data_IF_032887365403
#
_entry.id   IF_032887365403
#
_cell.length_a   1.000
_cell.length_b   1.000
_cell.length_c   1.000
_cell.angle_alpha   90.00
_cell.angle_beta   90.00
_cell.angle_gamma   90.00
#
_symmetry.space_group_name_H-M   'P 1'
#
loop_
_entity.id
_entity.type
_entity.pdbx_description
1 polymer ?
#
# COMPACT_ATOMS: atom_id res chain seq x y z
N UNK A 1 -26.81 -14.46 -6.73
CA UNK A 1 -26.27 -13.42 -5.56
C UNK A 1 -26.27 -13.66 -4.66
N UNK A 2 -26.98 -14.37 -3.89
CA UNK A 2 -27.63 -14.15 -2.58
C UNK A 2 -26.31 -15.29 -1.37
N UNK A 3 -25.51 -16.45 -2.75
CA UNK A 3 -24.39 -17.35 -2.45
C UNK A 3 -23.06 -16.93 -2.08
N UNK A 4 -22.55 -15.12 -2.60
CA UNK A 4 -22.00 -14.56 -2.36
C UNK A 4 -21.86 -13.63 -1.90
N UNK A 5 -22.95 -13.08 -1.66
CA UNK A 5 -22.66 -11.89 0.29
C UNK A 5 -22.71 -12.96 1.23
N UNK A 6 -23.26 -14.06 1.28
CA UNK A 6 -23.23 -15.06 2.59
C UNK A 6 -21.83 -15.59 2.42
N UNK A 7 -21.06 -15.83 1.33
CA UNK A 7 -19.32 -15.93 1.77
C UNK A 7 -18.71 -14.94 2.14
N UNK A 8 -18.89 -13.88 1.85
CA UNK A 8 -18.38 -12.37 2.11
C UNK A 8 -18.67 -12.21 3.39
N UNK A 9 -19.75 -12.33 4.00
CA UNK A 9 -20.31 -12.52 5.39
C UNK A 9 -19.60 -12.85 6.33
N UNK A 10 -19.38 -14.09 5.88
CA UNK A 10 -18.47 -15.91 6.35
C UNK A 10 -17.36 -15.54 6.57
N UNK A 11 -16.86 -14.97 5.60
CA UNK A 11 -15.31 -14.51 5.63
C UNK A 11 -15.11 -13.39 6.11
N UNK A 12 -15.97 -12.39 6.19
CA UNK A 12 -15.66 -10.86 7.51
C UNK A 12 -15.95 -11.54 8.73
N UNK A 13 -16.90 -12.14 9.32
CA UNK A 13 -17.16 -12.98 10.52
C UNK A 13 -15.88 -14.08 10.56
N UNK A 14 -14.93 -14.43 9.98
CA UNK A 14 -13.59 -15.42 10.59
C UNK A 14 -13.01 -14.85 10.58
N UNK A 15 -12.55 -13.51 9.73
CA UNK A 15 -11.28 -12.54 9.92
C UNK A 15 -11.63 -11.97 10.99
N UNK A 16 -13.45 -11.54 11.61
CA UNK A 16 -13.34 -10.89 12.79
C UNK A 16 -13.24 -11.94 14.11
N UNK A 17 -13.39 -13.26 14.29
CA UNK A 17 -12.95 -14.06 14.98
C UNK A 17 -11.19 -14.14 15.04
N UNK A 18 -10.70 -13.99 14.15
CA UNK A 18 -9.46 -14.08 14.30
C UNK A 18 -8.69 -12.49 14.77
N UNK A 19 -9.26 -11.65 14.67
CA UNK A 19 -8.98 -10.22 14.97
C UNK A 19 -9.20 -9.79 16.47
N UNK A 20 -10.29 -10.85 17.09
CA UNK A 20 -10.68 -10.62 18.37
C UNK A 20 -9.71 -11.87 19.25
N UNK A 21 -9.49 -13.04 18.43
CA UNK A 21 -7.62 -13.92 19.12
C UNK A 21 -6.64 -13.10 19.27
N UNK A 22 -6.08 -12.46 18.36
CA UNK A 22 -4.94 -11.76 18.54
C UNK A 22 -4.53 -10.59 19.22
N UNK A 23 -5.46 -10.28 19.85
CA UNK A 23 -5.20 -9.22 21.02
C UNK A 23 -4.60 -9.82 21.98
N UNK A 24 -3.37 -9.85 22.06
CA UNK A 24 -2.09 -9.75 22.76
C UNK A 24 -0.91 -10.98 22.39
N UNK A 25 -0.84 -11.02 21.12
CA UNK A 25 -0.14 -12.22 21.08
C UNK A 25 1.38 -12.01 19.72
N UNK A 26 1.30 -10.42 19.92
CA UNK A 26 2.49 -9.87 19.41
C UNK A 26 2.05 -9.05 17.97
N UNK A 27 3.02 -8.57 17.00
CA UNK A 27 2.46 -7.31 16.04
C UNK A 27 1.71 -8.04 15.09
N UNK A 28 1.05 -7.08 14.49
CA UNK A 28 -0.58 -6.76 13.75
C UNK A 28 -0.10 -6.13 12.19
N UNK A 29 0.06 -7.01 11.42
CA UNK A 29 0.57 -7.18 10.22
C UNK A 29 -0.86 -6.57 8.78
N UNK A 30 -0.61 -5.40 8.17
CA UNK A 30 -1.51 -5.67 7.08
C UNK A 30 -0.72 -5.56 5.77
N UNK A 31 -1.50 -6.34 4.97
CA UNK A 31 -0.75 -6.73 3.12
C UNK A 31 -2.01 -7.04 2.49
N UNK A 32 -1.30 -6.56 0.99
CA UNK A 32 -2.73 -6.33 0.22
C UNK A 32 -1.83 -6.67 -1.25
N UNK A 33 -2.87 -7.31 -1.94
CA UNK A 33 -2.44 -7.87 -3.16
C UNK A 33 -2.35 -6.77 -4.55
N UNK A 34 -1.76 -6.92 -5.18
CA UNK A 34 -1.65 -6.01 -6.71
C UNK A 34 -3.42 -5.99 -7.27
N UNK A 35 -3.41 -4.88 -7.79
CA UNK A 35 -4.69 -4.71 -8.84
C UNK A 35 -5.20 -3.52 -9.27
N UNK A 36 -6.38 -3.29 -10.17
CA UNK A 36 -6.84 -2.48 -10.24
C UNK A 36 -8.10 -1.97 -9.27
N UNK A 37 -8.41 -2.89 -8.54
CA UNK A 37 -9.82 -2.95 -7.31
C UNK A 37 -9.03 -1.93 -6.10
N UNK A 38 -8.14 -0.82 -6.59
CA UNK A 38 -7.72 -0.67 -4.84
C UNK A 38 -8.95 0.23 -3.91
N UNK A 39 -10.24 0.35 -4.35
CA UNK A 39 -11.40 0.98 -3.80
C UNK A 39 -11.89 0.25 -2.92
N UNK A 40 -11.96 -1.16 -3.31
CA UNK A 40 -12.51 -2.88 -2.96
C UNK A 40 -11.91 -2.43 -1.67
N UNK A 41 -10.60 -2.82 -1.55
CA UNK A 41 -9.59 -3.07 -0.37
C UNK A 41 -10.33 -1.61 0.83
N UNK A 42 -9.57 -0.41 0.54
CA UNK A 42 -9.73 1.13 1.29
C UNK A 42 -11.61 0.81 2.01
N UNK A 43 -12.72 0.32 1.43
CA UNK A 43 -13.66 0.04 2.25
C UNK A 43 -13.86 -0.91 2.94
N UNK A 44 -13.24 -1.94 2.20
CA UNK A 44 -12.51 -3.52 3.42
C UNK A 44 -12.35 -3.01 4.91
N UNK A 45 -11.14 -2.20 4.49
CA UNK A 45 -10.40 -2.15 5.68
C UNK A 45 -11.02 -0.77 6.24
N UNK A 46 -11.69 0.15 5.85
CA UNK A 46 -12.79 1.28 6.63
C UNK A 46 -13.53 0.51 7.75
N UNK A 47 -14.22 -0.69 7.45
CA UNK A 47 -15.48 -1.66 7.88
C UNK A 47 -14.20 -1.81 8.58
N UNK A 48 -13.38 -2.24 8.78
CA UNK A 48 -13.00 -3.31 9.49
C UNK A 48 -12.44 -2.48 11.07
N UNK A 49 -11.92 -1.06 10.54
CA UNK A 49 -11.54 0.06 11.38
C UNK A 49 -12.43 0.29 12.37
N UNK A 50 -13.61 0.62 11.55
CA UNK A 50 -15.37 0.67 12.57
C UNK A 50 -15.59 0.21 13.29
N UNK A 51 -15.40 -1.23 12.75
CA UNK A 51 -15.91 -2.40 13.95
C UNK A 51 -15.01 -2.24 15.10
N UNK A 52 -13.56 -2.36 14.92
CA UNK A 52 -12.82 -2.24 15.61
C UNK A 52 -13.20 -1.04 16.70
N UNK A 53 -13.21 -0.22 16.17
CA UNK A 53 -13.90 1.09 17.22
C UNK A 53 -15.27 0.66 17.75
N UNK A 54 -16.23 0.26 17.07
CA UNK A 54 -17.44 -0.01 17.89
C UNK A 54 -17.18 -1.35 19.15
N UNK A 55 -16.32 -2.49 18.33
CA UNK A 55 -16.20 -3.38 19.72
C UNK A 55 -15.08 -2.60 20.58
N UNK A 56 -14.06 -1.92 20.91
CA UNK A 56 -13.19 -1.44 21.39
C UNK A 56 -13.66 -0.02 22.28
N UNK A 57 -15.19 0.55 21.95
CA UNK A 57 -15.96 1.02 22.57
C UNK A 57 -15.37 2.51 22.37
N UNK A 58 -13.87 2.87 21.54
CA UNK A 58 -13.78 3.86 21.14
C UNK A 58 -14.34 5.17 20.94
N UNK A 59 -13.91 6.36 20.90
CA UNK A 59 -14.84 7.45 20.70
C UNK A 59 -14.51 7.45 19.21
N UNK A 60 -13.92 7.38 18.68
CA UNK A 60 -13.68 7.89 17.50
C UNK A 60 -13.13 6.44 16.52
N UNK A 61 -12.81 6.43 15.48
CA UNK A 61 -12.15 5.55 14.67
C UNK A 61 -10.58 5.51 14.36
N UNK A 62 -10.04 4.70 15.03
CA UNK A 62 -8.73 4.52 15.46
C UNK A 62 -7.91 4.90 13.62
N UNK A 63 -7.22 5.97 13.13
CA UNK A 63 -6.15 5.54 12.03
C UNK A 63 -5.42 4.13 12.02
N UNK A 64 -5.36 3.31 10.63
CA UNK A 64 -4.82 2.13 10.79
C UNK A 64 -3.23 2.13 11.21
N UNK A 65 -2.60 3.34 10.54
CA UNK A 65 -1.00 3.57 11.97
C UNK A 65 -1.25 3.33 13.25
N UNK A 66 -2.32 3.96 13.81
CA UNK A 66 -2.04 3.40 14.95
C UNK A 66 -2.59 1.95 16.07
N UNK A 67 -3.10 1.34 14.75
CA UNK A 67 -3.89 -0.05 15.30
C UNK A 67 -2.50 -1.43 14.81
N UNK A 68 -1.85 -1.33 13.32
CA UNK A 68 -1.08 -1.96 12.69
C UNK A 68 0.11 -1.57 13.01
N UNK A 69 1.26 -2.37 13.04
CA UNK A 69 2.81 -2.22 13.85
C UNK A 69 3.10 -2.26 12.29
N UNK A 70 2.85 -2.73 10.99
CA UNK A 70 3.34 -2.98 10.04
C UNK A 70 2.45 -3.09 8.58
N UNK A 71 2.32 -2.25 7.73
CA UNK A 71 1.72 -2.01 6.60
C UNK A 71 2.43 -2.15 5.62
N UNK A 72 2.07 -3.21 4.20
CA UNK A 72 2.54 -3.11 2.92
C UNK A 72 1.76 -3.50 2.23
N UNK A 73 1.85 -3.15 0.52
CA UNK A 73 1.20 -3.59 -0.58
C UNK A 73 1.98 -3.37 -1.98
N UNK A 74 1.72 -3.83 -2.59
CA UNK A 74 1.97 -3.73 -3.81
C UNK A 74 1.37 -2.35 -5.11
N UNK A 75 2.10 -1.77 -5.46
CA UNK A 75 0.68 -1.08 -6.90
C UNK A 75 0.46 0.09 -6.29
N UNK A 76 -0.85 -0.09 -6.48
CA UNK A 76 -1.92 1.20 -6.31
C UNK A 76 -2.12 1.25 -4.83
N UNK A 77 -2.13 -0.13 -3.94
CA UNK A 77 -2.25 -0.49 -2.67
C UNK A 77 -0.96 0.30 -1.68
N UNK A 78 0.30 0.25 -2.68
CA UNK A 78 1.18 0.65 -2.32
C UNK A 78 1.09 2.27 -1.92
N UNK A 79 0.41 3.15 -2.80
CA UNK A 79 -0.05 4.75 -2.48
C UNK A 79 -0.90 4.45 -1.39
N UNK A 80 -1.85 3.41 -1.76
CA UNK A 80 -2.56 3.59 -0.30
C UNK A 80 -2.18 3.19 1.16
N UNK A 81 -0.72 2.57 1.13
CA UNK A 81 -0.18 2.47 2.42
C UNK A 81 0.60 3.13 2.70
N UNK A 82 1.17 4.02 1.81
CA UNK A 82 1.60 5.38 2.06
C UNK A 82 0.90 6.49 2.71
N UNK A 83 -0.16 6.46 2.18
CA UNK A 83 -1.04 7.62 2.73
C UNK A 83 -1.04 6.98 4.20
N UNK A 84 -1.74 5.72 4.27
CA UNK A 84 -2.56 5.60 5.69
C UNK A 84 -1.67 5.42 7.02
N UNK A 85 0.12 5.21 6.74
CA UNK A 85 1.15 4.82 7.30
C UNK A 85 1.59 6.14 7.75
N UNK A 86 2.50 6.07 6.54
CA UNK A 86 3.76 7.56 5.79
C UNK A 86 2.87 8.89 6.25
N UNK A 87 1.82 9.47 5.39
CA UNK A 87 1.00 10.40 5.59
C UNK A 87 0.15 10.66 6.60
N UNK A 88 0.03 9.30 7.68
CA UNK A 88 -1.30 9.47 8.60
C UNK A 88 -1.96 9.91 8.07
N UNK A 89 -3.02 8.94 7.84
CA UNK A 89 -4.34 9.44 6.79
C UNK A 89 -5.11 8.69 7.42
N UNK A 90 -6.43 8.26 7.41
CA UNK A 90 -7.80 8.04 8.18
C UNK A 90 -8.11 7.14 6.21
N UNK A 91 -9.13 5.63 6.70
CA UNK A 91 -9.45 5.03 6.09
C UNK A 91 -9.93 5.65 4.87
N UNK A 92 -10.71 7.25 5.60
CA UNK A 92 -11.85 7.65 4.44
C UNK A 92 -11.00 9.09 3.94
N UNK A 93 -10.20 9.65 4.40
CA UNK A 93 -8.85 10.09 3.63
C UNK A 93 -8.42 10.12 2.52
N UNK A 94 -7.82 8.56 3.00
CA UNK A 94 -7.34 7.81 2.32
C UNK A 94 -8.22 7.75 0.82
N UNK A 95 -9.28 6.99 1.18
CA UNK A 95 -10.50 6.88 -0.09
C UNK A 95 -10.84 8.39 -1.14
N UNK A 96 -10.90 9.10 -0.46
CA UNK A 96 -11.15 10.10 -1.46
C UNK A 96 -9.90 11.06 -2.39
N UNK A 97 -8.89 10.62 -1.22
CA UNK A 97 -7.59 10.72 -1.98
C UNK A 97 -7.22 10.17 -3.40
N UNK A 98 -7.36 8.75 -3.12
CA UNK A 98 -7.62 7.90 -4.20
C UNK A 98 -8.99 8.00 -5.22
N UNK A 99 -10.17 8.00 -4.72
CA UNK A 99 -11.15 8.34 -5.59
C UNK A 99 -10.56 9.71 -7.10
N UNK A 100 -9.96 10.83 -6.12
CA UNK A 100 -9.73 12.00 -7.03
C UNK A 100 -8.50 11.41 -7.87
N UNK A 101 -7.83 10.90 -7.28
CA UNK A 101 -6.38 10.70 -8.38
C UNK A 101 -7.10 9.97 -9.18
N UNK A 102 -7.54 8.51 -9.13
CA UNK A 102 -8.40 7.92 -10.23
C UNK A 102 -8.86 8.45 -11.43
N UNK A 103 -9.58 9.63 -10.77
CA UNK A 103 -10.70 9.97 -11.83
C UNK A 103 -9.39 11.05 -12.83
N UNK A 104 -8.36 11.73 -11.95
CA UNK A 104 -7.88 12.65 -12.86
C UNK A 104 -6.62 11.97 -13.36
N UNK A 105 -6.48 10.64 -13.46
CA UNK A 105 -5.08 9.98 -13.60
C UNK A 105 -5.20 9.16 -14.73
N UNK A 106 -6.63 8.60 -15.08
CA UNK A 106 -6.80 7.40 -15.97
C UNK A 106 -8.25 8.36 -16.83
N UNK A 107 -8.35 9.72 -16.95
CA UNK A 107 -9.11 10.24 -17.41
C UNK A 107 -8.69 10.50 -19.02
N UNK A 108 -10.08 10.66 -20.28
CA UNK A 108 -9.69 11.01 -21.70
C UNK A 108 -8.69 12.04 -21.71
N UNK A 109 -8.63 13.16 -20.69
CA UNK A 109 -7.89 14.23 -20.92
C UNK A 109 -5.92 14.36 -20.65
N UNK A 110 -6.08 13.18 -19.96
CA UNK A 110 -4.61 12.64 -19.46
C UNK A 110 -3.38 11.90 -20.24
N UNK A 111 -5.08 11.00 -20.86
CA UNK A 111 -4.57 10.22 -22.05
C UNK A 111 -3.71 10.56 -23.29
N UNK A 112 -2.67 9.84 -23.58
CA UNK A 112 -1.38 9.61 -24.79
C UNK A 112 -2.06 9.78 -26.13
N UNK A 113 -1.67 10.65 -26.79
CA UNK A 113 -2.78 10.36 -28.28
C UNK A 113 -1.62 9.13 -29.01
N UNK A 114 -0.27 8.88 -28.68
CA UNK A 114 0.56 7.90 -29.01
C UNK A 114 1.28 7.29 -27.49
N UNK A 115 0.84 5.78 -27.72
CA UNK A 115 0.91 4.80 -26.57
C UNK A 115 2.38 4.32 -26.76
N UNK A 116 3.27 5.05 -26.80
CA UNK A 116 5.21 5.00 -26.79
C UNK A 116 5.61 4.25 -25.54
N UNK A 117 5.25 4.94 -24.42
CA UNK A 117 5.65 5.04 -23.14
C UNK A 117 4.59 5.13 -22.26
N UNK A 118 3.49 4.49 -22.12
CA UNK A 118 2.51 4.23 -21.13
C UNK A 118 1.44 4.87 -22.20
N UNK A 119 -0.32 4.27 -21.35
CA UNK A 119 -0.95 5.30 -21.66
C UNK A 119 -1.81 6.42 -21.84
N UNK A 120 -1.18 6.93 -20.49
CA UNK A 120 -1.21 8.03 -19.40
C UNK A 120 -0.17 8.79 -19.24
N UNK A 121 -0.55 10.18 -19.17
CA UNK A 121 0.96 10.75 -18.74
C UNK A 121 1.50 11.00 -17.47
N UNK A 122 2.50 10.37 -17.07
CA UNK A 122 2.75 10.33 -15.67
C UNK A 122 3.17 11.80 -14.60
N UNK A 123 3.59 13.07 -15.65
CA UNK A 123 3.08 14.13 -15.15
C UNK A 123 1.90 14.24 -14.43
N UNK A 124 1.18 13.99 -14.82
CA UNK A 124 -0.64 13.84 -14.06
C UNK A 124 -0.42 12.86 -12.42
N UNK A 125 0.62 12.11 -12.38
CA UNK A 125 0.01 10.91 -11.61
C UNK A 125 0.92 11.68 -10.79
N UNK A 126 2.52 11.77 -10.41
CA UNK A 126 3.31 13.10 -9.90
C UNK A 126 2.93 13.77 -9.01
N UNK A 127 1.74 14.87 -9.92
CA UNK A 127 1.39 15.84 -9.66
C UNK A 127 0.25 15.63 -8.40
N UNK A 128 -0.73 14.69 -9.14
CA UNK A 128 -1.87 14.43 -7.86
C UNK A 128 -1.16 13.81 -6.28
N UNK A 129 -0.16 12.62 -6.55
CA UNK A 129 0.72 12.46 -5.51
C UNK A 129 1.16 13.51 -4.91
N UNK A 130 1.85 14.24 -5.01
CA UNK A 130 2.38 15.53 -4.64
C UNK A 130 1.11 16.20 -3.61
N UNK A 131 0.31 16.75 -4.89
CA UNK A 131 -0.97 17.31 -4.58
C UNK A 131 -1.64 16.50 -2.91
N UNK A 132 -1.30 15.45 -2.65
CA UNK A 132 -2.23 14.42 -1.61
C UNK A 132 -0.90 14.72 -0.63
N UNK A 133 0.45 14.60 -0.44
CA UNK A 133 1.13 14.72 0.33
C UNK A 133 1.08 16.38 0.90
N UNK A 134 1.07 17.60 0.17
CA UNK A 134 0.82 18.45 0.56
C UNK A 134 -1.09 18.74 1.39
N UNK A 135 -1.75 17.89 0.98
CA UNK A 135 -3.02 17.99 1.56
C UNK A 135 -2.79 17.50 3.25
N UNK A 136 -1.97 16.50 3.08
CA UNK A 136 -2.18 15.75 4.39
C UNK A 136 -0.83 16.50 5.11
N UNK A 137 -0.52 17.57 4.72
CA UNK A 137 0.32 18.49 6.00
C UNK A 137 1.84 18.22 5.41
N UNK A 138 2.22 17.82 4.34
CA UNK A 138 3.72 17.53 4.57
C UNK A 138 4.58 18.46 3.66
N UNK A 139 5.67 18.44 3.13
CA UNK A 139 6.30 18.95 2.45
C UNK A 139 6.84 17.81 1.09
N UNK A 140 6.51 18.16 -0.13
CA UNK A 140 7.31 17.72 -1.17
C UNK A 140 8.57 16.46 -1.30
N UNK A 141 9.21 17.67 -0.27
CA UNK A 141 10.57 17.13 -0.01
C UNK A 141 11.05 15.99 1.14
N UNK A 142 9.67 16.21 1.78
CA UNK A 142 9.74 15.02 3.28
C UNK A 142 10.57 13.56 2.20
N UNK A 143 11.25 13.19 2.94
CA UNK A 143 11.61 11.91 2.77
C UNK A 143 10.83 10.77 2.87
N UNK A 144 10.35 9.72 2.54
CA UNK A 144 9.63 8.53 2.96
C UNK A 144 10.25 7.72 4.18
N UNK A 145 11.58 8.29 4.47
CA UNK A 145 11.63 7.43 6.24
C UNK A 145 11.26 8.83 7.44
N UNK A 146 10.94 7.54 7.93
CA UNK A 146 9.92 8.64 9.01
C UNK A 146 11.08 8.43 10.25
N UNK A 147 11.13 9.45 10.76
CA UNK A 147 12.23 9.50 12.29
C UNK A 147 11.80 8.46 13.35
N UNK A 148 10.27 8.60 13.25
CA UNK A 148 9.16 8.37 14.10
C UNK A 148 9.31 6.47 14.14
N UNK A 149 9.63 5.94 12.90
CA UNK A 149 9.74 4.58 12.77
C UNK A 149 10.60 3.62 12.94
N UNK A 150 10.13 2.73 13.13
CA UNK A 150 11.27 1.95 13.51
C UNK A 150 10.63 0.25 14.69
N UNK A 151 11.22 -0.57 15.07
CA UNK A 151 10.51 -1.50 15.75
C UNK A 151 9.37 -1.29 16.83
N UNK A 152 9.72 -0.18 17.62
CA UNK A 152 8.85 -0.09 18.76
C UNK A 152 8.04 0.51 18.28
N UNK A 153 7.48 1.13 17.52
CA UNK A 153 6.47 2.31 16.73
C UNK A 153 5.54 1.23 15.61
N UNK A 154 3.94 1.82 16.42
CA UNK A 154 2.98 1.37 14.76
C UNK A 154 3.23 2.02 13.86
N UNK A 155 2.81 1.63 12.54
CA UNK A 155 2.53 2.21 10.97
C UNK A 155 3.73 2.64 10.64
N UNK A 156 4.82 1.26 10.45
CA UNK A 156 5.86 0.88 9.60
C UNK A 156 5.41 0.43 8.29
N UNK A 157 5.90 1.67 7.62
CA UNK A 157 5.36 0.77 6.11
C UNK A 157 6.68 0.56 5.12
N UNK A 158 6.22 -0.48 4.70
CA UNK A 158 7.03 -1.71 3.68
C UNK A 158 5.86 -1.65 2.36
N UNK A 159 6.82 -0.91 1.30
CA UNK A 159 5.89 -1.44 -0.41
C UNK A 159 7.39 -1.99 -1.12
N UNK A 160 6.84 -2.95 -2.03
CA UNK A 160 7.30 -3.01 -2.94
C UNK A 160 7.66 -2.27 -4.22
N UNK A 161 8.25 -2.09 -5.36
CA UNK A 161 8.56 -1.87 -6.37
C UNK A 161 9.71 -2.96 -7.65
N UNK A 162 9.91 -2.78 -8.73
CA UNK A 162 10.68 -3.42 -9.64
C UNK A 162 11.77 -2.40 -10.27
N UNK A 163 13.19 -3.01 -10.81
CA UNK A 163 13.82 -1.83 -11.33
C UNK A 163 13.86 -2.49 -12.15
N UNK A 164 13.37 -1.43 -13.41
CA UNK A 164 13.10 -1.62 -15.07
C UNK A 164 14.11 -2.08 -15.85
N UNK A 165 15.41 -2.37 -15.63
CA UNK A 165 16.46 -2.91 -16.09
C UNK A 165 16.64 -4.52 -15.58
N UNK A 166 16.08 -4.84 -14.45
CA UNK A 166 15.80 -5.83 -13.84
C UNK A 166 14.23 -6.91 -12.93
N UNK A 167 13.97 -6.87 -14.06
CA UNK A 167 12.11 -7.28 -13.15
C UNK A 167 12.07 -8.16 -11.96
N UNK A 168 13.68 -9.35 -11.52
CA UNK A 168 14.05 -10.27 -10.50
C UNK A 168 14.16 -9.50 -9.32
N UNK A 169 15.03 -8.69 -9.39
CA UNK A 169 15.54 -7.52 -8.45
C UNK A 169 14.25 -6.11 -8.19
N UNK A 170 13.37 -7.00 -6.89
CA UNK A 170 12.72 -6.12 -6.43
C UNK A 170 13.68 -4.95 -5.81
N UNK A 171 12.76 -3.82 -5.06
CA UNK A 171 13.53 -2.77 -4.57
C UNK A 171 12.40 -2.73 -3.57
N UNK A 172 12.77 -2.79 -2.01
CA UNK A 172 12.06 -2.42 -0.98
C UNK A 172 12.09 -0.84 -0.81
N UNK A 173 10.74 -0.05 -0.51
CA UNK A 173 11.12 0.88 0.32
C UNK A 173 10.43 1.06 1.35
N UNK A 174 11.02 1.53 2.38
CA UNK A 174 10.97 1.34 3.94
C UNK A 174 10.55 2.80 4.02
N UNK A 175 9.82 3.03 5.52
CA UNK A 175 9.85 4.42 6.24
C UNK A 175 10.69 3.83 7.56
N UNK A 176 11.16 2.80 7.50
CA UNK A 176 12.42 2.99 8.71
C UNK A 176 13.68 2.34 8.29
N UNK A 177 14.65 2.37 8.86
CA UNK A 177 16.45 2.24 8.46
C UNK A 177 16.45 0.88 9.17
N UNK A 178 17.58 0.16 8.68
CA UNK A 178 18.43 -1.00 9.48
C UNK A 178 18.23 -2.25 9.19
N UNK A 179 17.69 -2.73 7.50
CA UNK A 179 17.48 -3.68 6.90
C UNK A 179 18.66 -3.87 5.84
N UNK A 180 18.77 -5.47 5.65
CA UNK A 180 20.03 -5.26 4.65
C UNK A 180 18.96 -5.26 3.26
N UNK A 181 19.33 -4.92 2.06
CA UNK A 181 18.82 -4.53 0.95
C UNK A 181 17.76 -3.63 0.58
N UNK A 182 17.74 -2.14 1.70
CA UNK A 182 17.10 -1.22 1.66
C UNK A 182 17.63 -0.50 -0.02
N UNK A 183 15.98 0.10 -0.39
CA UNK A 183 16.13 0.68 -1.56
C UNK A 183 16.60 2.54 -1.32
N UNK A 184 16.78 2.69 -2.07
CA UNK A 184 17.73 4.18 -2.20
C UNK A 184 16.42 5.06 -1.32
N UNK A 185 17.65 5.97 -0.27
CA UNK A 185 16.80 7.23 0.28
C UNK A 185 16.15 8.19 -1.24
N UNK A 186 14.89 8.33 -0.98
CA UNK A 186 13.66 9.13 -1.57
C UNK A 186 12.69 9.90 -0.69
N UNK A 187 12.46 10.78 -1.47
CA UNK A 187 11.04 11.58 -1.18
C UNK A 187 9.95 10.53 -1.20
N UNK A 188 9.07 11.16 -0.20
CA UNK A 188 7.71 10.15 -0.37
C UNK A 188 6.71 9.76 -1.67
N UNK A 189 7.13 11.21 -2.41
CA UNK A 189 6.48 10.91 -3.62
C UNK A 189 7.22 10.20 -4.42
N UNK A 190 8.32 10.18 -4.74
CA UNK A 190 9.20 9.09 -5.81
C UNK A 190 8.59 7.77 -5.73
N UNK A 191 8.58 7.24 -4.15
CA UNK A 191 8.33 5.73 -3.88
C UNK A 191 7.21 5.30 -4.27
N UNK A 192 5.68 6.64 -4.01
CA UNK A 192 4.51 6.35 -3.97
C UNK A 192 4.28 6.37 -5.30
N UNK A 193 5.12 7.21 -6.14
CA UNK A 193 5.15 6.81 -8.39
C UNK A 193 5.79 5.93 -8.32
N UNK A 194 7.03 5.14 -7.83
CA UNK A 194 7.93 4.37 -8.22
C UNK A 194 6.98 2.57 -7.75
N UNK A 195 6.28 3.17 -6.92
CA UNK A 195 5.15 1.61 -6.35
C UNK A 195 3.88 2.09 -7.97
N UNK A 196 3.48 2.52 -8.05
CA UNK A 196 2.31 2.74 -9.52
C UNK A 196 2.64 2.48 -10.37
N UNK A 197 4.11 2.71 -11.30
CA UNK A 197 4.37 2.92 -11.91
C UNK A 197 4.25 1.91 -13.02
N UNK A 198 2.64 1.05 -13.00
CA UNK A 198 2.58 0.09 -14.25
C UNK A 198 3.14 0.25 -15.51
N UNK A 199 3.97 -0.86 -16.24
CA UNK A 199 4.12 -1.03 -16.92
C UNK A 199 3.74 -0.27 -18.38
N UNK A 200 2.16 -0.95 -18.31
CA UNK A 200 1.20 -0.73 -19.75
C UNK A 200 0.48 0.99 -19.44
N UNK A 201 0.49 1.59 -18.13
CA UNK A 201 0.19 2.61 -18.09
C UNK A 201 0.61 4.15 -18.07
N UNK A 202 2.31 3.62 -17.35
CA UNK A 202 2.88 4.88 -17.25
C UNK A 202 4.17 4.32 -17.48
N UNK A 203 5.34 5.66 -17.92
CA UNK A 203 6.47 5.75 -17.82
C UNK A 203 6.93 5.27 -16.73
N UNK A 204 8.13 4.40 -17.01
CA UNK A 204 9.23 4.30 -15.81
C UNK A 204 9.73 5.44 -15.20
N UNK A 205 9.99 5.09 -14.02
CA UNK A 205 10.58 6.62 -13.04
C UNK A 205 11.80 6.25 -12.29
N UNK A 206 12.43 7.56 -12.36
CA UNK A 206 13.59 7.52 -11.62
C UNK A 206 13.72 8.24 -10.32
N UNK A 207 14.32 7.65 -9.35
CA UNK A 207 14.14 8.26 -8.29
C UNK A 207 15.88 8.40 -7.81
N UNK A 208 15.78 9.88 -6.98
CA UNK A 208 17.11 10.66 -6.48
C UNK A 208 18.14 11.27 -7.58
N UNK A 209 18.64 10.48 -8.61
CA UNK A 209 19.03 11.28 -9.57
C UNK A 209 18.92 9.61 -10.92
N UNK A 210 19.85 11.24 -11.82
CA UNK A 210 19.40 10.55 -13.81
C UNK A 210 19.62 9.75 -13.82
N UNK A 211 21.17 8.91 -13.34
CA UNK A 211 21.99 7.92 -13.72
C UNK A 211 21.38 6.74 -12.69
N UNK A 212 20.73 6.86 -11.85
CA UNK A 212 20.12 5.58 -11.21
C UNK A 212 18.89 4.82 -12.38
N UNK A 213 19.10 3.91 -11.21
CA UNK A 213 18.71 2.56 -12.42
C UNK A 213 16.54 3.08 -12.42
N UNK A 214 15.59 2.66 -13.56
CA UNK A 214 14.28 3.37 -13.44
C UNK A 214 13.60 2.41 -12.47
N UNK A 215 12.70 2.84 -12.23
CA UNK A 215 11.58 1.85 -11.22
C UNK A 215 10.16 1.66 -12.22
N UNK A 216 9.42 0.42 -11.72
CA UNK A 216 8.26 0.14 -12.45
C UNK A 216 7.58 -0.31 -11.09
N UNK A 217 6.19 -0.83 -11.25
CA UNK A 217 5.14 -1.37 -10.59
C UNK A 217 5.66 -2.64 -10.14
N UNK A 218 5.48 -3.35 -9.02
CA UNK A 218 5.91 -4.91 -8.89
C UNK A 218 5.02 -5.64 -9.10
N UNK A 219 3.90 -5.02 -9.86
CA UNK A 219 2.81 -6.26 -10.04
C UNK A 219 3.06 -7.54 -11.33
N UNK A 220 4.07 -7.47 -12.01
CA UNK A 220 4.06 -8.35 -13.14
C UNK A 220 4.64 -9.37 -11.83
N UNK A 221 5.42 -9.24 -11.16
CA UNK A 221 6.22 -10.82 -10.23
C UNK A 221 5.96 -10.54 -8.69
N UNK A 222 5.54 -9.82 -8.14
CA UNK A 222 5.46 -9.63 -6.26
C UNK A 222 3.95 -9.12 -6.11
N UNK A 223 3.06 -9.79 -7.00
CA UNK A 223 2.17 -9.36 -7.13
C UNK A 223 1.25 -9.75 -5.49
N UNK A 224 1.56 -10.58 -4.63
CA UNK A 224 1.11 -10.36 -3.13
C UNK A 224 2.44 -10.61 -2.26
N UNK A 225 2.33 -9.63 -1.74
CA UNK A 225 3.69 -8.85 -0.85
C UNK A 225 3.80 -10.31 0.10
N UNK A 226 2.72 -10.91 0.84
CA UNK A 226 2.73 -11.94 2.02
C UNK A 226 3.96 -12.58 2.54
N UNK A 227 4.76 -12.75 1.46
CA UNK A 227 5.43 -13.77 1.94
C UNK A 227 7.22 -13.01 2.22
N UNK A 228 6.89 -11.66 1.55
CA UNK A 228 8.23 -10.48 1.77
C UNK A 228 7.74 -9.94 3.04
N UNK A 229 6.14 -9.52 3.41
CA UNK A 229 6.09 -9.37 4.47
C UNK A 229 6.38 -9.56 5.58
N UNK A 230 6.32 -10.98 5.99
CA UNK A 230 6.44 -11.75 6.82
C UNK A 230 8.07 -11.64 7.42
N UNK A 231 8.87 -11.75 6.10
CA UNK A 231 9.99 -11.81 6.17
C UNK A 231 11.06 -10.64 6.79
N UNK A 232 10.34 -9.81 6.14
CA UNK A 232 10.22 -7.52 6.47
C UNK A 232 9.97 -7.79 7.83
N UNK A 233 8.78 -8.31 8.02
CA UNK A 233 8.42 -8.42 9.86
C UNK A 233 9.08 -8.77 11.02
N UNK A 234 9.55 -9.81 10.56
CA UNK A 234 10.30 -10.93 11.19
C UNK A 234 12.24 -10.04 11.54
N UNK A 235 12.27 -9.54 10.27
CA UNK A 235 13.99 -8.63 10.20
C UNK A 235 13.14 -7.57 11.37
N UNK A 236 12.12 -6.80 11.64
CA UNK A 236 11.61 -5.75 11.94
C UNK A 236 11.51 -5.64 13.31
N UNK A 237 10.82 -6.90 13.91
CA UNK A 237 10.14 -7.05 15.05
C UNK A 237 11.19 -7.88 16.22
N UNK A 238 12.79 -8.10 15.61
CA UNK A 238 13.29 -9.48 15.78
C UNK A 238 12.85 -10.99 16.20
N UNK A 239 14.17 -12.03 16.06
CA UNK A 239 13.42 -13.30 15.16
C UNK A 239 12.41 -13.93 16.37
N UNK A 240 12.46 -13.80 17.95
CA UNK A 240 11.84 -14.47 18.74
C UNK A 240 10.39 -13.73 18.57
N UNK A 241 9.51 -13.12 17.71
CA UNK A 241 8.85 -12.83 17.80
C UNK A 241 7.94 -13.04 17.32
N UNK A 242 6.45 -14.17 17.59
CA UNK A 242 5.54 -14.11 17.03
C UNK A 242 4.33 -13.49 16.12
N UNK A 243 4.29 -13.34 15.07
CA UNK A 243 2.96 -12.50 14.65
C UNK A 243 1.81 -13.01 14.97
N UNK A 244 0.85 -11.83 15.41
CA UNK A 244 -0.21 -12.14 16.88
C UNK A 244 -1.27 -11.62 15.25
N UNK A 245 -1.22 -11.18 14.47
CA UNK A 245 -1.98 -10.81 13.42
C UNK A 245 -1.69 -10.49 12.00
N UNK A 246 -1.88 -11.27 10.94
CA UNK A 246 -1.65 -10.94 9.71
C UNK A 246 -3.07 -10.82 8.89
N UNK A 247 -3.53 -9.59 8.08
CA UNK A 247 -4.50 -9.69 7.58
C UNK A 247 -3.92 -9.11 5.75
N UNK A 248 -4.75 -10.29 4.85
CA UNK A 248 -4.53 -10.48 3.80
C UNK A 248 -5.80 -9.98 2.72
N UNK A 249 -5.70 -8.76 2.35
CA UNK A 249 -6.81 -8.12 1.44
C UNK A 249 -6.72 -8.03 0.03
N UNK A 250 -7.33 -9.29 -0.60
CA UNK A 250 -7.27 -8.91 -2.11
C UNK A 250 -8.32 -7.99 -2.99
N UNK A 251 -7.61 -8.56 -3.93
CA UNK A 251 -8.50 -7.20 -5.22
C UNK A 251 -9.63 -8.52 -5.76
N UNK A 252 -9.86 -9.29 -4.82
CA UNK A 252 -10.78 -9.81 -6.10
C UNK A 252 -10.69 -11.27 -6.81
N UNK A 253 -11.12 -11.94 -6.97
CA UNK A 253 -11.37 -12.92 -8.28
C UNK A 253 -12.48 -12.90 -8.89
N UNK A 254 -12.10 -12.72 -10.83
CA UNK A 254 -13.18 -12.98 -11.14
C UNK A 254 -13.81 -13.80 -11.75
N UNK A 255 -13.81 -14.67 -11.11
CA UNK A 255 -14.55 -16.19 -10.87
C UNK A 255 -13.83 -16.90 -12.07
N UNK A 256 -14.06 -18.28 -12.05
CA UNK A 256 -13.78 -19.09 -13.46
C UNK A 256 -13.98 -18.31 -14.77
N UNK A 257 -13.72 -18.16 -15.53
CA UNK A 257 -14.26 -17.36 -17.04
C UNK A 257 -15.03 -18.34 -17.16
N UNK A 258 -16.26 -18.43 -17.17
CA UNK A 258 -17.16 -19.29 -17.80
C UNK A 258 -17.16 -19.62 -19.40
N UNK A 259 -17.18 -20.55 -19.94
CA UNK A 259 -17.33 -21.10 -21.30
C UNK A 259 -17.80 -19.92 -22.39
#
# INVERSE_FOLDING_TARGET
MFTWIAATIKALVLLFFLLLMAVNAGPSILSDGSGIHGVSKLFILNKIMKHIQLHKKLPNTLKPRKYFDLLSSTSIGGLITIMLGRLKMSTEEALQSYNKISSMVFSSENRKTFYRDGKFKATMLVKEIQNIICQAGHSNDQKLLDPDAGPNSKGNVFICSMTGINLRLGAAFLTYQGLPNQGPDCKTWEAACATTAVLIFFKAIKITSRFGPDYVDAGLGFNNPTKEVRDKAKELFRPNWHIGMLISIGTGHPGPSGF
#
